data_IF_527396271817
#
_entry.id   IF_527396271817
#
_cell.length_a   1.000
_cell.length_b   1.000
_cell.length_c   1.000
_cell.angle_alpha   90.00
_cell.angle_beta   90.00
_cell.angle_gamma   90.00
#
_symmetry.space_group_name_H-M   'P 1'
#
loop_
_entity.id
_entity.type
_entity.pdbx_description
1 polymer ?
#
# COMPACT_ATOMS: atom_id res chain seq x y z
N UNK A 1 -34.75 -27.96 -20.30
CA UNK A 1 -35.15 -26.17 -20.46
C UNK A 1 -33.36 -25.81 -20.25
N UNK A 2 -32.23 -25.70 -21.12
CA UNK A 2 -31.35 -25.05 -21.04
C UNK A 2 -31.61 -23.72 -21.37
N UNK A 3 -30.46 -22.55 -20.51
CA UNK A 3 -30.25 -21.09 -21.20
C UNK A 3 -29.39 -20.63 -21.01
N UNK A 4 -28.65 -20.45 -22.26
CA UNK A 4 -26.98 -20.27 -22.42
C UNK A 4 -26.81 -18.38 -22.49
N UNK A 5 -25.78 -18.31 -21.63
CA UNK A 5 -24.94 -17.16 -22.02
C UNK A 5 -24.58 -16.35 -23.24
N UNK A 6 -24.88 -15.08 -23.32
CA UNK A 6 -24.29 -14.35 -24.29
C UNK A 6 -23.91 -13.46 -24.08
N UNK A 7 -22.63 -12.53 -23.59
CA UNK A 7 -22.40 -11.34 -23.28
C UNK A 7 -21.48 -11.51 -24.43
N UNK A 8 -21.30 -11.00 -25.66
CA UNK A 8 -19.83 -10.44 -26.60
C UNK A 8 -19.77 -9.00 -26.67
N UNK A 9 -18.40 -8.43 -26.56
CA UNK A 9 -17.32 -6.84 -27.05
C UNK A 9 -18.02 -6.09 -27.58
N UNK A 10 -17.82 -4.85 -26.05
CA UNK A 10 -17.22 -3.83 -27.08
C UNK A 10 -16.10 -3.43 -26.23
N UNK A 11 -14.87 -3.31 -26.81
CA UNK A 11 -13.56 -2.91 -26.54
C UNK A 11 -14.13 -1.44 -27.26
N UNK A 12 -13.58 -0.28 -27.12
CA UNK A 12 -12.85 1.05 -27.33
C UNK A 12 -12.04 1.39 -26.94
N UNK A 13 -10.74 1.10 -27.44
CA UNK A 13 -9.57 1.65 -27.44
C UNK A 13 -9.52 3.62 -27.41
N UNK A 14 -8.58 4.10 -26.29
CA UNK A 14 -8.73 5.72 -26.15
C UNK A 14 -6.79 5.32 -26.13
N UNK A 15 -6.94 5.78 -27.29
CA UNK A 15 -5.13 6.16 -27.54
C UNK A 15 -4.88 7.56 -26.57
N UNK A 16 -3.80 8.00 -25.87
CA UNK A 16 -3.78 9.41 -25.37
C UNK A 16 -1.89 9.34 -25.85
N UNK A 17 -1.65 10.61 -26.51
CA UNK A 17 -0.44 10.48 -27.48
C UNK A 17 -0.01 11.60 -26.26
N UNK A 18 1.55 11.16 -26.24
CA UNK A 18 2.61 12.00 -25.38
C UNK A 18 2.69 13.36 -26.42
N UNK A 19 2.25 14.70 -26.46
CA UNK A 19 3.02 15.83 -26.69
C UNK A 19 4.15 15.97 -25.73
N UNK A 20 5.21 15.75 -26.44
CA UNK A 20 6.75 16.38 -26.40
C UNK A 20 6.54 18.11 -26.64
N UNK A 21 6.63 18.74 -25.71
CA UNK A 21 6.70 20.46 -25.55
C UNK A 21 8.38 20.63 -25.63
N UNK A 22 8.57 21.19 -26.79
CA UNK A 22 10.02 21.52 -26.93
C UNK A 22 10.10 23.01 -26.96
N UNK A 23 10.67 23.78 -26.30
CA UNK A 23 11.17 24.75 -25.07
C UNK A 23 11.65 25.50 -26.28
N UNK A 24 11.37 27.03 -27.27
CA UNK A 24 11.69 27.86 -27.91
C UNK A 24 11.10 28.83 -27.88
N UNK A 25 12.55 29.75 -27.46
CA UNK A 25 12.11 31.74 -26.79
C UNK A 25 12.16 32.67 -28.02
N UNK A 26 11.63 33.72 -27.95
CA UNK A 26 11.97 34.62 -28.52
C UNK A 26 10.22 35.31 -29.25
N UNK A 27 10.22 36.56 -28.84
CA UNK A 27 9.03 37.28 -30.24
C UNK A 27 7.99 37.80 -29.78
N UNK A 28 8.66 39.82 -30.34
CA UNK A 28 7.47 40.93 -29.75
C UNK A 28 6.28 41.09 -30.58
N UNK A 29 5.59 41.53 -30.55
CA UNK A 29 4.84 42.28 -30.71
C UNK A 29 3.05 42.74 -31.02
N UNK A 30 3.30 43.86 -30.28
CA UNK A 30 2.20 44.66 -30.88
C UNK A 30 0.07 44.43 -31.38
N UNK A 31 -0.59 45.14 -30.58
CA UNK A 31 -1.57 45.93 -31.31
C UNK A 31 -3.06 45.35 -31.86
N UNK A 32 -3.86 45.67 -31.00
CA UNK A 32 -5.02 46.48 -31.96
C UNK A 32 -6.39 45.94 -31.77
N UNK A 33 -7.36 46.94 -30.93
CA UNK A 33 -8.97 46.54 -31.41
C UNK A 33 -9.73 45.73 -31.40
N UNK A 34 -10.94 45.48 -30.70
CA UNK A 34 -11.90 46.54 -30.50
C UNK A 34 -13.29 45.90 -29.58
N UNK A 35 -14.08 46.60 -28.67
CA UNK A 35 -15.42 46.42 -28.36
C UNK A 35 -16.36 45.59 -29.17
N UNK A 36 -17.49 45.14 -29.00
CA UNK A 36 -18.35 45.44 -28.19
C UNK A 36 -20.09 44.40 -27.83
N UNK A 37 -20.61 44.46 -26.75
CA UNK A 37 -22.21 43.83 -26.76
C UNK A 37 -22.28 42.71 -26.05
N UNK A 38 -22.78 42.67 -25.38
CA UNK A 38 -24.30 42.22 -24.27
C UNK A 38 -25.14 41.26 -24.64
N UNK A 39 -25.29 40.65 -23.44
CA UNK A 39 -26.44 39.32 -23.44
C UNK A 39 -26.39 39.14 -21.83
N UNK A 40 -27.30 39.35 -21.35
CA UNK A 40 -28.09 38.93 -20.17
C UNK A 40 -28.34 37.28 -20.15
N UNK A 41 -28.17 36.98 -18.70
CA UNK A 41 -28.42 35.67 -17.74
C UNK A 41 -27.67 34.77 -16.95
N UNK A 42 -27.92 35.54 -15.90
CA UNK A 42 -27.43 34.38 -14.63
C UNK A 42 -27.91 33.24 -14.86
N UNK A 43 -27.03 31.97 -14.27
CA UNK A 43 -27.38 31.02 -13.76
C UNK A 43 -26.87 30.68 -12.40
N UNK A 44 -27.52 29.55 -11.93
CA UNK A 44 -27.32 29.62 -9.97
C UNK A 44 -25.68 29.21 -10.03
N UNK A 45 -25.29 29.52 -8.83
CA UNK A 45 -24.44 29.13 -7.49
C UNK A 45 -24.21 27.63 -7.30
N UNK A 46 -22.99 27.21 -7.69
CA UNK A 46 -22.39 26.01 -8.21
C UNK A 46 -20.62 25.98 -7.22
N UNK A 47 -20.56 26.07 -6.43
CA UNK A 47 -19.03 26.57 -5.76
C UNK A 47 -18.36 25.35 -6.32
N UNK A 48 -16.91 25.83 -7.76
CA UNK A 48 -16.04 25.05 -7.59
C UNK A 48 -15.21 24.76 -6.19
N UNK A 49 -14.78 23.19 -6.35
CA UNK A 49 -13.79 22.23 -5.37
C UNK A 49 -13.22 21.81 -6.71
N UNK A 50 -12.25 22.78 -6.84
CA UNK A 50 -11.07 22.54 -8.23
C UNK A 50 -10.38 21.20 -7.75
N UNK A 51 -10.68 20.52 -8.62
CA UNK A 51 -9.22 19.09 -8.06
C UNK A 51 -8.25 19.88 -8.29
N UNK A 52 -7.39 19.58 -6.97
CA UNK A 52 -5.89 19.75 -6.60
C UNK A 52 -5.43 18.60 -7.22
N UNK A 53 -4.96 18.32 -8.85
CA UNK A 53 -4.44 17.29 -9.32
C UNK A 53 -2.67 17.22 -8.78
N UNK A 54 -2.50 16.57 -7.67
CA UNK A 54 -1.28 16.32 -6.82
C UNK A 54 -0.40 15.59 -7.88
N UNK A 55 0.51 16.24 -8.75
CA UNK A 55 1.61 15.43 -9.42
C UNK A 55 2.16 14.40 -8.50
N UNK A 56 2.04 13.23 -8.78
CA UNK A 56 3.24 12.31 -8.33
C UNK A 56 4.51 12.89 -9.07
N UNK A 57 5.45 12.62 -7.88
CA UNK A 57 7.03 13.56 -8.03
C UNK A 57 7.48 12.06 -8.61
N UNK A 58 7.98 11.97 -9.77
CA UNK A 58 8.70 11.03 -10.28
C UNK A 58 9.75 10.49 -9.17
N UNK A 59 9.84 9.17 -9.03
CA UNK A 59 10.53 8.60 -8.19
C UNK A 59 11.56 8.07 -9.23
N UNK A 60 12.78 8.52 -8.93
CA UNK A 60 13.89 8.11 -10.36
C UNK A 60 14.26 6.54 -10.07
N UNK A 61 13.72 6.18 -10.87
CA UNK A 61 14.10 3.94 -11.39
C UNK A 61 15.87 4.25 -11.51
N UNK A 62 16.61 4.38 -10.51
CA UNK A 62 18.17 4.33 -10.64
C UNK A 62 18.17 3.02 -12.09
N UNK A 63 18.86 3.22 -13.27
CA UNK A 63 19.33 2.18 -13.91
C UNK A 63 20.68 2.31 -13.72
N UNK A 64 21.04 0.80 -13.26
CA UNK A 64 22.54 0.59 -12.69
C UNK A 64 23.19 0.79 -14.43
N UNK A 65 23.98 1.83 -14.67
CA UNK A 65 24.61 1.75 -15.83
C UNK A 65 26.72 1.33 -15.51
N UNK A 66 26.60 0.80 -16.23
CA UNK A 66 28.14 0.02 -15.85
C UNK A 66 29.07 0.82 -16.02
N UNK A 67 29.93 1.07 -15.23
CA UNK A 67 31.21 1.67 -15.33
C UNK A 67 31.93 3.01 -15.71
N UNK A 68 32.49 3.96 -14.91
CA UNK A 68 33.42 4.22 -14.90
C UNK A 68 34.30 5.19 -13.91
N UNK A 69 35.29 4.88 -13.50
CA UNK A 69 35.81 5.66 -11.98
C UNK A 69 35.92 7.11 -12.40
N UNK A 70 35.51 7.74 -11.50
CA UNK A 70 36.25 9.43 -11.15
C UNK A 70 36.02 9.56 -9.66
N UNK A 71 37.29 9.88 -8.88
CA UNK A 71 36.84 10.33 -7.51
C UNK A 71 36.93 11.79 -7.45
N UNK A 72 36.03 11.87 -6.68
CA UNK A 72 35.40 12.89 -5.81
C UNK A 72 35.69 12.74 -4.07
N UNK A 73 36.63 12.68 -3.47
CA UNK A 73 36.23 12.81 -1.73
C UNK A 73 35.92 13.70 -1.29
N UNK A 74 34.10 13.19 -1.70
CA UNK A 74 32.89 13.65 -0.35
C UNK A 74 32.88 13.20 0.88
N UNK A 75 33.65 13.99 1.82
CA UNK A 75 33.30 13.36 3.19
C UNK A 75 31.65 12.32 3.12
N UNK A 76 31.85 11.32 3.04
CA UNK A 76 30.16 10.63 3.31
C UNK A 76 29.57 10.85 4.85
N UNK A 77 28.73 11.35 4.69
CA UNK A 77 27.40 11.59 5.62
C UNK A 77 27.23 9.92 5.51
N UNK A 78 27.55 9.14 6.69
CA UNK A 78 26.95 7.97 6.82
C UNK A 78 25.97 8.02 7.05
N UNK A 79 24.79 7.82 6.29
CA UNK A 79 23.19 7.67 6.25
C UNK A 79 22.87 6.81 7.30
N UNK A 80 22.98 6.62 8.87
CA UNK A 80 22.30 6.34 9.66
C UNK A 80 21.18 5.51 9.38
N UNK A 81 20.96 4.75 8.62
CA UNK A 81 20.12 3.76 8.10
C UNK A 81 19.30 3.17 9.47
N UNK A 82 18.36 4.26 9.49
CA UNK A 82 17.44 4.29 10.68
C UNK A 82 17.15 3.08 10.18
N UNK A 83 16.81 2.07 11.17
CA UNK A 83 15.65 0.56 11.01
C UNK A 83 14.56 0.67 10.97
N UNK A 84 13.78 1.30 10.31
CA UNK A 84 12.68 1.37 10.54
C UNK A 84 11.56 -0.24 10.36
N UNK A 85 11.72 -0.19 12.06
CA UNK A 85 10.63 -1.27 11.87
C UNK A 85 9.36 -1.01 12.01
N UNK A 86 8.17 -1.82 11.65
CA UNK A 86 6.86 -1.48 12.33
C UNK A 86 6.79 -2.26 14.02
N UNK A 87 6.06 -1.16 14.48
CA UNK A 87 6.06 -1.66 16.03
C UNK A 87 4.59 -2.18 16.06
N UNK A 88 4.02 -2.07 15.45
CA UNK A 88 2.33 -2.68 15.83
C UNK A 88 1.62 -2.39 14.40
N UNK A 89 1.30 -3.78 14.19
CA UNK A 89 0.30 -4.45 13.27
C UNK A 89 -1.14 -4.13 13.60
N UNK A 90 -1.87 -3.69 13.11
CA UNK A 90 -3.67 -3.58 13.18
C UNK A 90 -4.28 -4.03 11.44
N UNK A 91 -5.45 -4.74 12.09
CA UNK A 91 -5.99 -5.40 11.44
C UNK A 91 -7.85 -5.10 11.63
N UNK A 92 -8.98 -5.65 10.81
CA UNK A 92 -9.94 -5.82 11.42
C UNK A 92 -10.58 -7.11 11.84
N UNK A 93 -9.71 -8.04 11.88
CA UNK A 93 -9.96 -9.35 12.44
C UNK A 93 -11.24 -10.45 11.80
N UNK A 94 -10.95 -9.78 10.35
CA UNK A 94 -11.60 -10.67 9.55
C UNK A 94 -11.37 -12.09 9.39
N UNK A 95 -11.88 -12.95 8.47
CA UNK A 95 -11.10 -14.58 7.72
C UNK A 95 -10.21 -13.88 6.62
N UNK A 96 -9.15 -14.33 5.96
CA UNK A 96 -8.16 -14.35 5.17
C UNK A 96 -7.36 -13.14 5.53
N UNK A 97 -7.30 -12.32 4.43
CA UNK A 97 -5.72 -11.64 5.25
C UNK A 97 -5.97 -10.90 6.63
N UNK A 98 -7.02 -10.22 7.37
CA UNK A 98 -7.26 -9.67 8.20
C UNK A 98 -6.52 -10.93 9.26
N UNK A 99 -7.02 -11.83 9.10
CA UNK A 99 -6.66 -13.26 10.33
C UNK A 99 -5.13 -13.42 10.37
N UNK A 100 -4.97 -13.70 9.02
CA UNK A 100 -3.29 -13.46 8.54
C UNK A 100 -2.51 -12.77 8.84
N UNK A 101 -2.35 -11.64 9.20
CA UNK A 101 -1.89 -10.29 9.54
C UNK A 101 -1.69 -10.32 11.11
N UNK A 102 -2.65 -10.66 11.86
CA UNK A 102 -2.95 -10.65 13.31
C UNK A 102 -2.39 -11.89 13.85
N UNK A 103 -2.20 -13.08 13.02
CA UNK A 103 -1.55 -14.49 13.62
C UNK A 103 0.24 -14.30 13.40
N UNK A 104 0.30 -13.75 11.97
CA UNK A 104 1.89 -13.21 12.15
C UNK A 104 2.73 -12.34 12.88
N UNK A 105 1.65 -11.35 13.38
CA UNK A 105 1.95 -10.53 14.70
C UNK A 105 2.68 -11.07 15.83
N UNK A 106 1.20 -12.24 16.28
CA UNK A 106 1.53 -12.93 17.02
C UNK A 106 3.17 -13.89 17.59
N UNK A 107 2.78 -14.50 16.32
CA UNK A 107 4.11 -15.02 16.01
C UNK A 107 5.40 -14.52 15.81
N UNK A 108 5.19 -13.55 15.34
CA UNK A 108 6.85 -12.80 15.64
C UNK A 108 7.02 -11.96 16.40
N UNK A 109 6.15 -11.95 17.43
CA UNK A 109 6.20 -11.03 18.70
C UNK A 109 6.01 -9.83 18.37
N UNK A 110 5.71 -9.31 17.41
CA UNK A 110 4.96 -7.99 16.85
C UNK A 110 3.53 -7.43 17.61
N UNK A 111 3.75 -6.53 18.71
CA UNK A 111 2.01 -6.01 18.89
C UNK A 111 1.09 -5.55 18.25
N UNK A 112 0.12 -6.48 18.28
CA UNK A 112 -0.77 -6.90 17.13
C UNK A 112 -2.50 -5.99 17.47
N UNK A 113 -3.46 -5.57 16.55
CA UNK A 113 -4.90 -5.03 17.84
C UNK A 113 -5.43 -4.25 16.29
N UNK A 114 -6.22 -3.80 16.33
CA UNK A 114 -7.13 -2.73 15.56
C UNK A 114 -9.04 -2.62 16.53
N UNK A 115 -9.33 -2.38 15.05
CA UNK A 115 -10.82 -2.32 15.01
C UNK A 115 -11.97 -3.43 14.55
N UNK A 116 -12.42 -3.65 15.38
CA UNK A 116 -13.46 -4.85 15.19
C UNK A 116 -14.78 -4.50 14.99
N UNK A 117 -15.67 -4.96 14.16
CA UNK A 117 -17.14 -4.40 14.38
C UNK A 117 -17.54 -4.98 15.99
N UNK A 118 -18.73 -3.92 16.19
CA UNK A 118 -19.61 -4.80 17.63
C UNK A 118 -20.37 -5.98 17.38
N UNK A 119 -19.79 -6.68 18.72
CA UNK A 119 -20.23 -7.92 18.93
C UNK A 119 -18.81 -8.94 18.38
N UNK A 120 -17.66 -8.52 17.70
CA UNK A 120 -16.39 -9.02 17.33
C UNK A 120 -17.12 -9.56 16.32
N UNK A 121 -17.71 -9.05 15.03
CA UNK A 121 -18.44 -9.87 14.12
C UNK A 121 -17.17 -10.45 12.97
N UNK A 122 -17.04 -11.85 12.42
CA UNK A 122 -16.48 -12.11 11.53
C UNK A 122 -17.51 -13.07 10.56
N UNK A 123 -16.98 -13.46 9.50
CA UNK A 123 -17.91 -14.13 8.63
C UNK A 123 -18.01 -15.74 9.31
N UNK A 124 -16.82 -16.15 9.75
CA UNK A 124 -16.53 -17.67 10.33
C UNK A 124 -17.19 -17.30 12.09
N UNK A 125 -17.98 -16.33 12.28
CA UNK A 125 -18.88 -15.54 13.79
C UNK A 125 -17.77 -14.92 14.52
N UNK A 126 -18.09 -15.42 16.03
CA UNK A 126 -17.04 -14.24 17.11
C UNK A 126 -15.61 -14.35 16.73
N UNK A 127 -15.14 -13.72 16.73
CA UNK A 127 -13.34 -13.55 16.39
C UNK A 127 -12.80 -13.61 17.64
N UNK A 128 -12.07 -14.61 18.20
CA UNK A 128 -11.21 -15.43 19.20
C UNK A 128 -10.62 -14.01 19.50
N UNK A 129 -10.92 -14.35 21.24
CA UNK A 129 -10.48 -13.40 22.34
C UNK A 129 -8.95 -13.34 22.21
N UNK A 130 -8.29 -14.01 21.46
CA UNK A 130 -6.48 -13.88 21.65
C UNK A 130 -6.18 -12.70 20.99
N UNK A 131 -6.96 -12.54 19.87
CA UNK A 131 -6.49 -11.41 19.26
C UNK A 131 -6.89 -9.86 19.90
N UNK A 132 -5.50 -9.25 20.53
CA UNK A 132 -6.44 -7.64 21.62
C UNK A 132 -6.75 -6.34 20.10
N UNK A 133 -8.36 -7.23 19.69
CA UNK A 133 -8.95 -5.93 18.96
C UNK A 133 -9.72 -4.83 19.99
N UNK A 134 -9.96 -3.89 19.47
CA UNK A 134 -11.13 -2.87 20.25
C UNK A 134 -12.48 -2.89 19.17
N UNK A 135 -13.62 -2.83 19.69
CA UNK A 135 -14.56 -3.26 19.18
C UNK A 135 -15.02 -1.19 18.62
N UNK A 136 -15.74 -1.50 17.69
CA UNK A 136 -16.94 -0.29 17.34
C UNK A 136 -17.83 0.02 17.80
N UNK A 137 -18.38 1.61 17.71
CA UNK A 137 -20.04 1.17 18.25
C UNK A 137 -20.77 0.96 17.37
N UNK A 138 -20.54 0.35 16.03
CA UNK A 138 -21.47 0.32 14.97
C UNK A 138 -21.32 -1.47 15.18
N UNK A 139 -21.99 -2.17 14.71
CA UNK A 139 -21.82 -4.05 13.99
C UNK A 139 -21.12 -3.62 12.63
N UNK A 140 -21.59 -2.64 11.54
CA UNK A 140 -21.31 -1.90 10.10
C UNK A 140 -19.46 -2.24 10.51
N UNK A 141 -19.21 -2.91 9.42
CA UNK A 141 -17.71 -3.24 8.61
C UNK A 141 -17.45 -1.55 8.07
N UNK A 142 -17.70 -1.25 7.67
CA UNK A 142 -17.47 0.49 7.44
C UNK A 142 -16.90 0.77 8.44
N UNK A 143 -17.51 1.27 9.39
CA UNK A 143 -17.48 1.73 10.60
C UNK A 143 -15.29 1.45 11.35
N UNK A 144 -15.30 0.17 11.18
CA UNK A 144 -14.21 -0.42 11.87
C UNK A 144 -12.74 0.03 10.23
N UNK A 145 -13.14 -0.36 9.69
CA UNK A 145 -12.02 0.05 8.40
C UNK A 145 -11.67 1.22 8.10
N UNK A 146 -12.64 2.12 8.51
CA UNK A 146 -12.10 3.76 8.41
C UNK A 146 -11.04 4.09 9.60
N UNK A 147 -12.00 3.10 10.74
CA UNK A 147 -10.80 3.60 11.70
C UNK A 147 -9.48 2.71 11.70
N UNK A 148 -9.75 1.48 11.26
CA UNK A 148 -7.80 0.63 10.89
C UNK A 148 -6.93 1.97 10.15
N UNK A 149 -7.77 2.68 8.97
CA UNK A 149 -6.70 3.13 8.58
C UNK A 149 -6.43 4.68 8.73
N UNK A 150 -7.43 5.31 9.92
CA UNK A 150 -7.23 6.71 10.28
C UNK A 150 -6.40 6.32 11.57
N UNK A 151 -6.67 5.15 12.17
CA UNK A 151 -5.47 5.30 13.40
C UNK A 151 -3.99 4.54 13.13
N UNK A 152 -3.57 4.22 11.69
CA UNK A 152 -2.49 3.95 11.23
C UNK A 152 -1.76 4.64 10.77
N UNK A 153 -0.48 4.25 10.29
CA UNK A 153 0.82 5.40 9.70
C UNK A 153 0.58 4.42 7.81
N UNK A 154 0.14 3.67 7.75
CA UNK A 154 -0.16 2.99 6.77
C UNK A 154 -0.92 2.09 6.33
N UNK A 155 -1.58 2.24 4.88
CA UNK A 155 -1.95 0.74 4.94
C UNK A 155 -1.96 -0.14 3.86
N UNK A 156 -1.15 -1.58 3.79
CA UNK A 156 -1.08 -2.61 3.05
C UNK A 156 -2.33 -3.08 2.85
N UNK A 157 -2.56 -3.13 1.15
CA UNK A 157 -4.02 -4.60 0.76
C UNK A 157 -3.04 -4.80 0.24
N UNK A 158 -3.37 -6.69 0.59
CA UNK A 158 -2.87 -7.48 0.00
C UNK A 158 -4.25 -8.41 -0.87
N UNK A 159 -3.81 -8.66 -1.89
CA UNK A 159 -5.26 -9.38 -2.66
C UNK A 159 -4.76 -10.16 -4.07
N UNK A 160 -5.56 -11.15 -4.46
CA UNK A 160 -5.26 -11.59 -6.05
C UNK A 160 -6.13 -10.87 -7.02
N UNK A 161 -6.03 -9.84 -7.82
CA UNK A 161 -6.28 -9.21 -9.05
C UNK A 161 -7.47 -8.11 -7.93
N UNK A 162 -8.13 -7.55 -8.65
CA UNK A 162 -9.09 -6.33 -8.85
C UNK A 162 -9.63 -6.70 -7.49
N UNK A 163 -9.76 -5.50 -6.81
CA UNK A 163 -10.25 -5.32 -5.24
C UNK A 163 -12.17 -5.04 -5.46
N UNK A 164 -12.40 -5.26 -4.65
CA UNK A 164 -14.21 -5.69 -4.55
C UNK A 164 -14.16 -5.43 -2.88
N UNK A 165 -15.87 -5.16 -2.68
CA UNK A 165 -16.37 -4.70 -1.23
C UNK A 165 -15.59 -4.08 -0.18
N UNK A 166 -15.64 -4.57 0.74
CA UNK A 166 -14.73 -4.12 1.78
C UNK A 166 -13.14 -3.84 1.43
N UNK A 167 -12.37 -4.46 0.40
CA UNK A 167 -11.14 -4.33 0.53
C UNK A 167 -11.04 -3.18 -0.69
N UNK A 168 -12.09 -2.26 -1.54
CA UNK A 168 -12.05 -2.00 -2.49
C UNK A 168 -12.34 0.10 -1.44
N UNK A 169 -13.32 -0.69 -0.33
CA UNK A 169 -13.77 0.20 0.30
C UNK A 169 -12.42 0.91 1.27
N UNK A 170 -11.23 0.11 1.76
CA UNK A 170 -10.02 0.39 2.40
C UNK A 170 -9.54 1.04 1.98
N UNK A 171 -9.31 0.78 0.44
CA UNK A 171 -8.66 1.56 -0.59
C UNK A 171 -9.20 3.39 -0.70
N UNK A 172 -10.38 3.03 -0.85
CA UNK A 172 -11.05 4.67 -0.50
C UNK A 172 -11.02 5.32 0.31
N UNK A 173 -11.08 4.98 1.59
CA UNK A 173 -10.70 5.28 3.23
C UNK A 173 -9.08 5.75 3.01
N UNK A 174 -8.58 5.18 2.59
CA UNK A 174 -6.74 5.76 2.59
C UNK A 174 -6.77 6.61 1.78
N UNK A 175 -6.80 6.46 0.45
CA UNK A 175 -7.11 7.56 -0.20
C UNK A 175 -7.64 9.11 -0.08
N UNK A 176 -8.72 9.21 0.58
CA UNK A 176 -9.87 10.22 1.22
C UNK A 176 -8.95 10.77 2.19
N UNK A 177 -8.61 10.03 3.35
CA UNK A 177 -7.72 10.44 4.24
C UNK A 177 -6.02 11.11 4.30
N UNK A 178 -5.85 10.71 2.69
CA UNK A 178 -4.71 10.89 2.59
C UNK A 178 -3.52 9.93 2.97
N UNK A 179 -3.69 8.78 4.04
CA UNK A 179 -2.81 8.14 4.10
C UNK A 179 -1.93 7.03 3.00
N UNK A 180 -0.75 7.05 3.37
CA UNK A 180 0.20 6.06 2.61
C UNK A 180 -0.18 4.68 1.98
N UNK A 181 -0.14 4.40 0.68
CA UNK A 181 -1.55 2.89 0.59
C UNK A 181 -0.38 2.18 -0.53
N UNK A 182 -0.01 1.03 -0.17
CA UNK A 182 0.59 0.28 -0.97
C UNK A 182 -0.24 -1.06 -0.83
N UNK A 183 -1.14 -1.18 -2.59
CA UNK A 183 -1.98 -2.42 -3.27
C UNK A 183 -0.63 -3.61 -3.50
N UNK A 184 -0.84 -5.12 -3.20
CA UNK A 184 0.05 -6.04 -3.30
C UNK A 184 -0.98 -7.00 -3.91
N UNK A 185 -0.79 -7.13 -5.04
CA UNK A 185 -1.17 -7.90 -6.07
C UNK A 185 -0.62 -9.52 -6.07
N UNK A 186 -0.96 -10.39 -5.28
CA UNK A 186 -0.10 -11.57 -5.15
C UNK A 186 -0.07 -12.60 -6.69
N UNK A 187 -0.78 -12.43 -7.23
CA UNK A 187 -0.57 -13.06 -8.93
C UNK A 187 0.55 -12.15 -9.78
N UNK A 188 0.96 -10.74 -9.52
CA UNK A 188 1.80 -10.12 -10.29
C UNK A 188 3.40 -10.29 -10.29
N UNK A 189 4.16 -10.85 -8.88
CA UNK A 189 5.32 -10.82 -8.47
C UNK A 189 4.92 -11.78 -7.11
N UNK A 190 6.63 -12.44 -7.42
CA UNK A 190 7.20 -13.32 -6.55
C UNK A 190 7.12 -12.64 -4.44
N UNK A 191 6.43 -13.69 -3.92
CA UNK A 191 6.15 -12.76 -2.42
C UNK A 191 7.30 -12.39 -1.75
N UNK A 192 8.72 -12.91 -2.01
CA UNK A 192 10.29 -12.19 -1.92
C UNK A 192 10.05 -10.87 -2.21
N UNK A 193 9.96 -11.14 -3.62
CA UNK A 193 10.17 -9.41 -3.99
C UNK A 193 8.98 -8.45 -3.56
N UNK A 194 7.95 -8.78 -2.88
CA UNK A 194 7.09 -8.21 -2.64
C UNK A 194 7.19 -7.91 -1.81
N UNK A 195 7.80 -8.59 -0.54
CA UNK A 195 8.50 -8.58 1.06
C UNK A 195 9.06 -7.28 0.79
N UNK A 196 10.57 -7.20 -0.24
CA UNK A 196 11.40 -6.09 -0.25
C UNK A 196 10.63 -5.03 -0.63
N UNK A 197 9.65 -5.16 -1.45
CA UNK A 197 9.16 -3.24 -2.04
C UNK A 197 8.21 -3.19 -0.65
N UNK A 198 7.40 -4.09 0.10
CA UNK A 198 6.51 -3.54 1.40
C UNK A 198 7.76 -3.00 2.44
N UNK A 199 8.95 -3.68 2.39
CA UNK A 199 10.02 -2.97 3.56
C UNK A 199 10.68 -1.68 3.15
N UNK A 200 10.82 -1.71 1.85
CA UNK A 200 10.94 -0.16 1.27
C UNK A 200 9.94 0.58 1.74
N UNK A 201 9.00 0.55 1.38
CA UNK A 201 7.58 1.30 1.09
C UNK A 201 7.02 1.47 2.80
N UNK A 202 7.00 0.91 3.39
CA UNK A 202 7.50 1.05 5.27
C UNK A 202 8.44 2.14 5.48
N UNK A 203 9.77 1.81 5.30
CA UNK A 203 11.19 2.88 5.65
C UNK A 203 10.84 3.93 4.87
N UNK A 204 10.47 3.90 3.92
CA UNK A 204 10.24 5.04 2.77
C UNK A 204 9.27 6.26 3.43
N UNK A 205 8.51 5.69 3.77
CA UNK A 205 6.78 5.98 4.41
C UNK A 205 6.86 6.21 6.61
N UNK A 206 7.78 6.04 6.82
CA UNK A 206 8.11 5.66 8.34
C UNK A 206 7.18 5.10 8.85
N UNK A 207 6.49 4.18 8.29
CA UNK A 207 5.21 3.51 8.86
C UNK A 207 5.87 2.68 10.19
N UNK A 208 4.77 3.05 11.52
CA UNK A 208 5.49 2.37 12.45
C UNK A 208 4.55 1.48 12.80
N UNK A 209 3.24 2.03 12.60
CA UNK A 209 1.52 1.09 12.77
C UNK A 209 1.08 1.08 11.40
N UNK A 210 1.37 -0.21 11.08
CA UNK A 210 1.01 -1.31 9.71
C UNK A 210 -0.32 -1.43 10.16
N UNK A 211 -1.25 -0.86 9.38
CA UNK A 211 -2.76 -1.45 8.94
C UNK A 211 -2.78 -3.03 7.48
N UNK A 212 -3.32 -3.71 7.98
CA UNK A 212 -3.27 -4.46 6.99
C UNK A 212 -4.80 -5.35 6.55
N UNK A 213 -5.12 -5.27 5.51
CA UNK A 213 -6.22 -5.62 4.75
C UNK A 213 -6.21 -6.33 3.87
N UNK A 214 -7.65 -7.00 3.31
CA UNK A 214 -7.69 -7.77 1.89
C UNK A 214 -8.83 -8.35 1.89
N UNK A 215 -9.37 -9.13 1.14
CA UNK A 215 -10.06 -9.85 1.01
C UNK A 215 -10.76 -11.15 2.23
N UNK A 216 -11.73 -11.14 2.37
CA UNK A 216 -11.91 -12.55 3.25
C UNK A 216 -11.59 -13.96 2.71
N UNK A 217 -11.88 -14.90 3.77
CA UNK A 217 -11.54 -16.78 2.92
C UNK A 217 -12.31 -17.02 2.17
N UNK A 218 -13.66 -16.74 2.43
CA UNK A 218 -14.59 -16.80 1.15
C UNK A 218 -14.70 -16.14 -0.07
N UNK A 219 -14.49 -15.04 -0.61
CA UNK A 219 -14.29 -14.15 -1.66
C UNK A 219 -12.71 -14.77 -2.57
N UNK A 220 -11.46 -15.02 -1.81
CA UNK A 220 -10.62 -15.67 -2.37
C UNK A 220 -10.04 -16.58 -1.53
N UNK A 221 -10.29 -17.96 -1.47
CA UNK A 221 -9.42 -19.16 -1.24
C UNK A 221 -8.08 -19.25 -1.32
N UNK A 222 -7.49 -19.83 -0.34
CA UNK A 222 -6.21 -19.80 -0.04
C UNK A 222 -6.00 -18.47 -0.06
N UNK A 223 -6.23 -17.05 0.56
CA UNK A 223 -5.65 -16.11 0.45
C UNK A 223 -4.63 -15.76 1.63
N UNK A 224 -5.56 -16.32 2.88
CA UNK A 224 -5.02 -16.24 4.18
C UNK A 224 -3.81 -16.96 4.39
N UNK A 225 -3.15 -18.09 3.76
CA UNK A 225 -2.26 -18.70 3.63
C UNK A 225 -1.28 -17.97 3.10
N UNK A 226 -1.30 -17.55 1.97
CA UNK A 226 -0.21 -16.96 1.05
C UNK A 226 -0.23 -15.33 1.61
N UNK A 227 -1.37 -14.76 2.09
CA UNK A 227 -0.92 -13.62 3.05
C UNK A 227 0.20 -13.99 4.39
N UNK A 228 -0.28 -14.71 5.15
CA UNK A 228 0.47 -14.95 6.02
C UNK A 228 2.11 -15.14 5.31
N UNK A 229 2.07 -16.04 4.74
CA UNK A 229 3.89 -16.43 3.87
C UNK A 229 4.52 -15.11 3.83
N UNK A 230 3.83 -14.02 2.71
CA UNK A 230 4.25 -12.63 2.41
C UNK A 230 4.50 -11.93 3.63
N UNK A 231 3.78 -12.29 4.65
CA UNK A 231 3.64 -11.27 5.73
C UNK A 231 4.75 -11.85 6.85
N UNK A 232 5.06 -13.23 6.97
CA UNK A 232 6.11 -13.66 7.25
C UNK A 232 7.47 -13.01 6.73
N UNK A 233 7.59 -13.09 5.19
CA UNK A 233 8.90 -12.80 4.47
C UNK A 233 9.29 -11.30 5.00
N UNK A 234 8.12 -10.74 4.92
CA UNK A 234 7.71 -8.58 5.89
C UNK A 234 8.81 -9.11 6.89
N UNK A 235 8.00 -9.51 7.62
CA UNK A 235 9.17 -9.75 9.30
C UNK A 235 10.64 -9.99 9.21
N UNK A 236 10.33 -11.17 8.58
CA UNK A 236 11.86 -11.72 8.94
C UNK A 236 13.16 -10.80 8.98
N UNK A 237 13.63 -10.56 9.80
CA UNK A 237 15.08 -10.11 9.59
C UNK A 237 15.79 -10.24 8.42
N UNK A 238 16.57 -9.23 7.97
CA UNK A 238 17.60 -9.70 6.69
C UNK A 238 18.80 -10.19 6.81
N UNK A 239 19.19 -10.32 8.27
CA UNK A 239 20.36 -10.62 8.73
C UNK A 239 19.74 -11.80 10.05
N UNK A 240 20.12 -12.95 9.21
CA UNK A 240 20.13 -14.77 10.22
C UNK A 240 20.80 -15.31 9.39
N UNK A 241 21.81 -15.37 8.90
CA UNK A 241 22.75 -15.92 8.70
C UNK A 241 24.56 -15.80 8.94
N UNK A 242 24.72 -15.88 10.19
CA UNK A 242 26.36 -15.53 10.61
C UNK A 242 26.54 -15.23 12.00
N UNK A 243 26.78 -16.22 12.87
CA UNK A 243 27.33 -16.65 14.10
C UNK A 243 27.33 -18.20 14.17
N UNK A 244 28.08 -18.77 13.56
CA UNK A 244 28.60 -19.87 13.73
C UNK A 244 29.87 -20.38 13.46
N UNK A 245 30.56 -19.57 13.88
CA UNK A 245 31.88 -19.82 13.45
C UNK A 245 32.35 -20.23 15.41
N UNK A 246 32.51 -21.26 16.09
CA UNK A 246 33.10 -21.80 16.91
C UNK A 246 34.52 -22.07 16.51
N UNK A 247 35.59 -20.90 17.14
CA UNK A 247 36.61 -21.19 17.65
C UNK A 247 36.82 -22.25 18.26
N UNK A 248 37.08 -23.41 17.57
CA UNK A 248 38.38 -24.41 18.31
C UNK A 248 39.57 -24.01 18.03
N UNK A 249 39.62 -22.93 18.93
CA UNK A 249 41.50 -22.99 19.54
C UNK A 249 42.43 -24.28 19.70
N UNK A 250 43.45 -24.33 18.94
CA UNK A 250 44.51 -25.25 19.08
C UNK A 250 44.55 -25.92 19.93
N UNK A 251 44.97 -27.39 20.43
CA UNK A 251 46.01 -27.73 21.15
C UNK A 251 46.28 -29.20 21.18
N UNK A 252 47.28 -29.50 20.42
CA UNK A 252 48.32 -30.96 20.39
C UNK A 252 49.52 -30.87 19.47
N UNK A 253 50.39 -30.80 19.97
CA UNK A 253 52.04 -31.40 19.40
C UNK A 253 52.23 -31.65 20.56
N UNK A 254 52.97 -33.02 20.79
CA UNK A 254 53.55 -33.56 21.59
C UNK A 254 54.33 -34.66 20.30
#
# INVERSE_FOLDING_TARGET
MTYQSDWTSSLRSIVVGTVVRTNRSSGRGGSGATCRHAGRGDPAEGENVAAAAVAFNDVPVRCWGTGASEGVGGAGREVRRVSVRVTKIVSGGQTGVDRAALDVALEAGVPCGGWCPRGRRAEDGRIPDRYPLRETESADYSERTERNVRDSDGTLIVTRGSLSGGTALTERCARRLGRPLLIVDLDKDDPERWAARIRDWVATHGIRVLNVAGPRESQQPGIYDAARHLLSAVLASPEGDGAAEGDSGAAQRD
#
